data_IF_563989920161
#
_entry.id   IF_563989920161
#
_cell.length_a   1.000
_cell.length_b   1.000
_cell.length_c   1.000
_cell.angle_alpha   90.00
_cell.angle_beta   90.00
_cell.angle_gamma   90.00
#
_symmetry.space_group_name_H-M   'P 1'
#
loop_
_entity.id
_entity.type
_entity.pdbx_description
1 polymer ?
#
# COMPACT_ATOMS: atom_id res chain seq x y z
N UNK A 1 14.74 14.08 -1.95
CA UNK A 1 15.26 15.06 -3.03
C UNK A 1 15.93 16.36 -2.24
N UNK A 2 17.02 17.16 -2.99
CA UNK A 2 17.92 18.35 -2.56
C UNK A 2 17.89 17.75 -0.87
N UNK A 3 18.33 16.92 -0.71
CA UNK A 3 18.18 16.70 1.02
C UNK A 3 17.16 16.79 1.79
N UNK A 4 16.01 16.53 1.11
CA UNK A 4 14.60 16.26 1.99
C UNK A 4 13.97 14.84 1.68
N UNK A 5 13.49 14.47 2.55
CA UNK A 5 13.12 13.12 2.56
C UNK A 5 11.23 14.03 2.09
N UNK A 6 11.28 13.12 1.16
CA UNK A 6 9.85 13.38 0.28
C UNK A 6 8.75 12.25 0.56
N UNK A 7 8.77 10.78 0.49
CA UNK A 7 8.45 9.88 1.34
C UNK A 7 9.18 9.00 1.61
N UNK A 8 7.95 8.10 2.64
CA UNK A 8 8.18 6.69 3.11
C UNK A 8 7.58 6.01 2.91
N UNK A 9 7.97 4.79 3.26
CA UNK A 9 6.69 3.31 3.80
C UNK A 9 7.22 2.61 4.75
N UNK A 10 6.37 2.16 5.17
CA UNK A 10 6.72 0.73 6.24
C UNK A 10 5.43 0.38 5.98
N UNK A 11 6.00 -1.72 6.39
CA UNK A 11 5.03 -2.39 6.37
C UNK A 11 5.77 -3.83 6.68
N UNK A 12 5.42 -4.83 7.00
CA UNK A 12 5.87 -6.01 7.48
C UNK A 12 5.67 -6.98 6.65
N UNK A 13 6.06 -8.52 6.79
CA UNK A 13 6.01 -9.89 6.24
C UNK A 13 4.63 -10.21 6.88
N UNK A 14 3.92 -10.50 6.57
CA UNK A 14 2.32 -11.12 7.20
C UNK A 14 2.54 -12.40 6.84
N UNK A 15 2.66 -13.17 5.76
CA UNK A 15 3.04 -14.79 5.91
C UNK A 15 4.45 -14.75 4.65
N UNK A 16 4.88 -15.89 4.83
CA UNK A 16 5.95 -16.47 4.11
C UNK A 16 5.72 -15.69 2.25
N UNK A 17 4.60 -15.73 1.76
CA UNK A 17 4.25 -15.05 0.74
C UNK A 17 3.96 -13.83 0.63
N UNK A 18 3.22 -13.14 2.00
CA UNK A 18 2.50 -11.97 1.55
C UNK A 18 2.92 -11.15 2.69
N UNK A 19 3.32 -9.97 2.15
CA UNK A 19 3.53 -8.27 3.07
C UNK A 19 2.34 -7.84 2.65
N UNK A 20 2.08 -6.75 4.19
CA UNK A 20 1.43 -5.61 4.67
C UNK A 20 1.90 -4.58 4.41
N UNK A 21 1.79 -3.59 3.69
CA UNK A 21 1.82 -2.10 3.52
C UNK A 21 0.98 -1.46 4.26
N UNK A 22 1.62 -1.39 6.15
CA UNK A 22 0.94 -0.32 6.79
C UNK A 22 0.35 1.30 6.67
N UNK A 23 1.46 1.59 5.90
CA UNK A 23 1.20 3.13 5.40
C UNK A 23 2.32 4.01 4.44
N UNK A 24 1.69 4.64 3.60
CA UNK A 24 2.60 5.31 2.52
C UNK A 24 2.38 6.72 2.96
N UNK A 25 3.39 7.55 3.08
CA UNK A 25 3.00 8.91 3.01
C UNK A 25 4.38 9.91 2.04
N UNK A 26 3.76 10.30 1.15
CA UNK A 26 4.68 11.18 0.22
C UNK A 26 3.99 12.60 0.34
N UNK A 27 4.94 13.83 0.04
CA UNK A 27 4.51 15.02 -0.51
C UNK A 27 3.86 15.60 -1.18
N UNK A 28 2.31 15.56 -1.50
CA UNK A 28 1.76 15.98 -2.60
C UNK A 28 2.37 16.83 -4.09
N UNK A 29 3.26 17.95 -3.60
CA UNK A 29 3.28 18.49 -4.26
C UNK A 29 4.76 18.03 -5.54
N UNK A 30 5.02 16.73 -5.38
CA UNK A 30 5.86 16.30 -6.19
C UNK A 30 5.38 14.86 -6.80
N UNK A 31 4.61 15.13 -7.92
CA UNK A 31 3.36 14.52 -8.77
C UNK A 31 4.15 12.64 -9.16
N UNK A 32 3.01 11.75 -8.70
CA UNK A 32 3.86 10.71 -8.73
C UNK A 32 4.78 10.09 -7.68
N UNK A 33 4.80 11.04 -6.51
CA UNK A 33 5.63 10.92 -5.54
C UNK A 33 4.95 9.08 -4.54
N UNK A 34 3.58 8.56 -4.57
CA UNK A 34 3.04 7.77 -4.16
C UNK A 34 3.14 6.87 -4.74
N UNK A 35 3.33 7.07 -6.18
CA UNK A 35 3.36 5.50 -7.03
C UNK A 35 4.65 5.39 -7.16
N UNK A 36 6.12 6.45 -6.89
CA UNK A 36 7.38 5.81 -6.43
C UNK A 36 7.67 5.41 -5.35
N UNK A 37 7.10 5.68 -4.03
CA UNK A 37 8.04 5.26 -2.95
C UNK A 37 7.43 4.07 -2.88
N UNK A 38 5.59 3.55 -3.19
CA UNK A 38 5.31 1.88 -3.17
C UNK A 38 6.04 1.25 -3.97
N UNK A 39 6.46 1.70 -5.47
CA UNK A 39 7.53 1.07 -6.47
C UNK A 39 8.68 0.63 -5.89
N UNK A 40 9.36 1.59 -5.10
CA UNK A 40 10.62 1.58 -4.99
C UNK A 40 10.91 0.42 -3.66
N UNK A 41 10.01 0.57 -2.55
CA UNK A 41 9.85 0.11 -1.35
C UNK A 41 9.53 -1.04 -1.49
N UNK A 42 8.95 -2.10 -2.70
CA UNK A 42 8.16 -3.28 -2.75
C UNK A 42 9.32 -3.92 -3.58
N UNK A 43 10.59 -2.73 -4.56
CA UNK A 43 11.35 -3.52 -5.58
C UNK A 43 12.49 -3.93 -4.43
N UNK A 44 12.71 -3.24 -3.11
CA UNK A 44 14.01 -2.88 -2.44
C UNK A 44 13.70 -4.20 -1.59
N UNK A 45 12.89 -3.95 -0.61
CA UNK A 45 12.43 -4.53 0.78
C UNK A 45 11.82 -6.05 0.68
N UNK A 46 11.24 -5.67 -0.42
CA UNK A 46 10.11 -7.05 -0.39
C UNK A 46 10.60 -7.50 -1.83
N UNK A 47 11.41 -8.45 -2.26
CA UNK A 47 11.60 -8.97 -3.36
C UNK A 47 11.50 -10.41 -2.69
N UNK A 48 11.20 -11.57 -3.82
CA UNK A 48 10.80 -12.94 -3.57
C UNK A 48 9.16 -12.96 -2.98
N UNK A 49 8.80 -12.05 -2.79
CA UNK A 49 7.05 -11.94 -1.97
C UNK A 49 6.29 -11.95 -2.99
N UNK A 50 5.33 -13.31 -3.12
CA UNK A 50 4.02 -13.02 -4.34
C UNK A 50 3.11 -12.24 -4.32
N UNK A 51 2.78 -11.71 -2.72
CA UNK A 51 1.27 -10.39 -2.93
C UNK A 51 1.60 -10.04 -1.99
N UNK A 52 1.19 -8.51 -2.04
CA UNK A 52 1.13 -7.25 -0.99
C UNK A 52 -0.45 -6.69 -0.87
N UNK A 53 -0.90 -6.59 0.52
CA UNK A 53 -1.79 -6.16 1.17
C UNK A 53 -1.23 -5.02 1.55
N UNK A 54 -2.27 -3.50 1.07
CA UNK A 54 -2.15 -2.50 0.81
C UNK A 54 -3.11 -1.56 1.83
N UNK A 55 -4.16 -2.90 2.78
CA UNK A 55 -4.91 -1.96 3.19
C UNK A 55 -6.11 -1.68 2.90
N UNK A 56 -7.54 -1.49 3.30
CA UNK A 56 -8.42 -0.96 2.83
C UNK A 56 -8.83 0.53 2.38
N UNK A 57 -9.40 1.17 1.98
CA UNK A 57 -9.43 2.32 1.01
C UNK A 57 -10.42 3.25 2.58
N UNK A 58 -11.13 2.58 3.60
CA UNK A 58 -11.73 3.63 4.37
C UNK A 58 -12.83 4.03 3.91
N UNK A 59 -13.19 3.59 2.98
CA UNK A 59 -14.68 4.59 2.31
C UNK A 59 -14.10 5.97 1.37
N UNK A 60 -12.82 5.99 1.18
CA UNK A 60 -12.24 7.37 0.63
C UNK A 60 -12.34 6.70 -1.11
N UNK A 61 -13.29 7.54 -1.86
CA UNK A 61 -13.04 7.47 -3.34
C UNK A 61 -12.08 7.94 -4.21
N UNK A 62 -11.10 8.62 -3.57
CA UNK A 62 -9.79 8.81 -4.64
C UNK A 62 -8.99 7.89 -3.64
N UNK A 63 -9.23 7.62 -2.05
CA UNK A 63 -7.46 6.20 -2.39
C UNK A 63 -8.41 5.18 -2.93
N UNK A 64 -10.28 4.68 -3.03
CA UNK A 64 -9.89 3.82 -3.56
C UNK A 64 -9.30 3.73 -5.52
N UNK A 65 -9.68 4.92 -5.93
CA UNK A 65 -9.33 4.73 -7.40
C UNK A 65 -8.06 4.90 -7.35
N UNK A 66 -7.26 5.25 -6.62
CA UNK A 66 -5.50 5.25 -6.53
C UNK A 66 -5.23 3.71 -6.21
N UNK A 67 -6.31 2.72 -5.31
CA UNK A 67 -5.43 1.65 -4.99
C UNK A 67 -5.89 0.70 -6.23
N UNK A 68 -7.16 1.02 -6.67
CA UNK A 68 -7.72 0.05 -8.13
C UNK A 68 -7.09 0.36 -9.56
N UNK A 69 -6.42 1.64 -9.55
CA UNK A 69 -5.28 2.47 -9.98
C UNK A 69 -4.23 0.77 -10.52
N UNK A 70 -3.75 0.10 -9.61
CA UNK A 70 -2.64 -1.13 -9.16
C UNK A 70 -3.38 -1.98 -9.83
N UNK A 71 -4.70 -2.24 -10.27
CA UNK A 71 -4.89 -3.52 -10.90
C UNK A 71 -5.54 -4.73 -9.45
N UNK A 72 -5.78 -4.16 -8.68
CA UNK A 72 -5.62 -5.61 -7.79
C UNK A 72 -6.17 -7.26 -7.95
N UNK A 73 -5.51 -8.08 -7.45
CA UNK A 73 -6.13 -9.12 -8.23
C UNK A 73 -7.35 -9.30 -6.56
N UNK A 74 -7.54 -8.86 -6.00
CA UNK A 74 -8.32 -9.44 -5.04
C UNK A 74 -8.79 -8.19 -4.56
N UNK A 75 -10.19 -8.17 -4.28
CA UNK A 75 -10.55 -6.85 -2.85
C UNK A 75 -11.36 -7.69 -1.99
N UNK A 76 -10.43 -8.02 -0.66
CA UNK A 76 -11.15 -8.41 0.70
C UNK A 76 -12.00 -8.12 1.14
N UNK A 77 -13.02 -9.06 1.38
CA UNK A 77 -14.52 -8.57 1.65
C UNK A 77 -14.09 -8.93 3.45
N UNK A 78 -14.25 -7.93 4.42
CA UNK A 78 -14.42 -8.28 5.94
C UNK A 78 -15.44 -7.83 6.55
N UNK A 79 -15.55 -9.19 8.16
CA UNK A 79 -16.94 -9.52 7.98
C UNK A 79 -16.73 -9.54 9.56
N UNK A 80 -18.08 -8.68 9.85
CA UNK A 80 -18.51 -9.22 11.59
C UNK A 80 -19.03 -9.71 11.66
N UNK A 81 -18.88 -10.60 13.06
CA UNK A 81 -19.61 -11.47 13.39
C UNK A 81 -20.48 -11.15 14.36
N UNK A 82 -21.40 -11.03 15.10
CA UNK A 82 -22.67 -11.14 15.89
C UNK A 82 -23.03 -12.09 16.82
N UNK A 83 -23.19 -12.10 17.96
CA UNK A 83 -24.07 -13.68 18.60
C UNK A 83 -25.62 -12.78 18.59
N UNK A 84 -26.51 -13.59 18.05
CA UNK A 84 -28.08 -13.38 18.29
C UNK A 84 -28.29 -12.92 19.86
#
# INVERSE_FOLDING_TARGET
>A
MNNQIIAYSLGEALTDKMVLVHTEKALIDYIGSYQAINMIYLQKEWQGYELVNREDDFGDEGLREAKMSYKPLYLQKKYSIEKK
#
